data_IF_702458910721
#
_entry.id   IF_702458910721
#
_cell.length_a   1.000
_cell.length_b   1.000
_cell.length_c   1.000
_cell.angle_alpha   90.00
_cell.angle_beta   90.00
_cell.angle_gamma   90.00
#
_symmetry.space_group_name_H-M   'P 1'
#
loop_
_entity.id
_entity.type
_entity.pdbx_description
1 polymer ?
#
# COMPACT_ATOMS: atom_id res chain seq x y z
N UNK A 1 -4.41 63.06 -28.01
CA UNK A 1 -5.21 61.81 -27.47
C UNK A 1 -4.48 60.29 -27.61
N UNK A 2 -4.51 59.97 -26.23
CA UNK A 2 -3.93 59.34 -25.84
C UNK A 2 -3.46 57.72 -26.42
N UNK A 3 -2.11 57.09 -26.09
CA UNK A 3 -2.02 55.42 -26.47
C UNK A 3 -2.36 54.55 -25.62
N UNK A 4 -3.22 53.61 -26.08
CA UNK A 4 -4.01 52.96 -25.16
C UNK A 4 -2.80 51.76 -24.71
N UNK A 5 -2.65 51.66 -23.41
CA UNK A 5 -1.38 50.80 -22.56
C UNK A 5 -2.07 49.49 -22.59
N UNK A 6 -0.92 48.34 -23.04
CA UNK A 6 -1.15 47.40 -22.41
C UNK A 6 -1.15 46.68 -21.40
N UNK A 7 -2.79 46.35 -20.26
CA UNK A 7 -2.01 45.70 -19.21
C UNK A 7 -1.41 44.59 -19.17
N UNK A 8 -0.08 44.16 -18.56
CA UNK A 8 0.10 42.92 -18.00
C UNK A 8 -0.52 42.77 -16.90
N UNK A 9 -1.23 41.11 -16.56
CA UNK A 9 -1.75 41.23 -15.31
C UNK A 9 -0.70 40.52 -15.01
N UNK A 10 0.56 41.13 -13.42
CA UNK A 10 0.98 40.64 -12.83
C UNK A 10 0.83 39.76 -11.79
N UNK A 11 0.98 37.98 -12.45
CA UNK A 11 0.45 36.60 -11.06
C UNK A 11 1.84 36.50 -10.47
N UNK A 12 1.58 37.25 -8.87
CA UNK A 12 2.43 36.84 -8.32
C UNK A 12 1.74 36.03 -6.91
N UNK A 13 1.75 34.44 -7.30
CA UNK A 13 1.36 33.67 -5.72
C UNK A 13 2.03 34.13 -4.79
N UNK A 14 0.83 34.62 -4.12
CA UNK A 14 1.26 34.67 -2.53
C UNK A 14 0.72 33.10 -2.01
N UNK A 15 2.20 32.35 -1.52
CA UNK A 15 1.62 31.02 -0.71
C UNK A 15 1.52 31.61 1.00
N UNK A 16 0.35 31.21 1.21
CA UNK A 16 0.00 31.45 2.62
C UNK A 16 0.54 30.04 3.70
N UNK A 17 1.12 30.63 4.30
CA UNK A 17 1.32 30.22 6.29
C UNK A 17 1.52 28.26 6.23
N UNK A 18 3.30 28.20 6.78
CA UNK A 18 3.56 27.33 7.06
C UNK A 18 2.96 27.48 8.88
N UNK A 19 2.15 26.63 9.25
CA UNK A 19 1.06 26.76 10.67
C UNK A 19 0.41 25.51 10.47
N UNK A 20 0.49 24.17 10.62
CA UNK A 20 -0.43 23.26 10.58
C UNK A 20 0.20 21.72 11.17
N UNK A 21 1.14 21.95 11.78
CA UNK A 21 1.66 20.38 12.11
C UNK A 21 2.26 20.58 13.65
N UNK A 22 1.09 21.11 14.49
CA UNK A 22 0.36 20.68 15.64
C UNK A 22 -0.52 20.41 16.42
N UNK A 23 -1.24 19.04 15.40
CA UNK A 23 -2.24 18.64 15.92
C UNK A 23 -2.17 17.17 15.46
N UNK A 24 -1.64 16.29 15.91
CA UNK A 24 -1.45 14.60 15.79
C UNK A 24 -0.95 14.08 16.89
N UNK A 25 -1.54 14.02 18.27
CA UNK A 25 -0.39 13.83 19.58
C UNK A 25 -1.69 12.37 19.56
N UNK A 26 -1.23 11.60 18.42
CA UNK A 26 -1.15 9.95 18.08
C UNK A 26 0.56 9.98 17.33
N UNK A 27 1.67 9.25 18.66
CA UNK A 27 2.98 9.29 18.23
C UNK A 27 3.03 7.92 17.07
N UNK A 28 3.67 8.30 16.64
CA UNK A 28 4.40 7.23 14.92
C UNK A 28 4.31 5.43 16.14
N UNK A 29 4.87 5.99 17.21
CA UNK A 29 4.82 4.73 17.91
C UNK A 29 4.11 4.02 18.30
N UNK A 30 2.48 4.73 18.88
CA UNK A 30 1.97 4.40 19.49
C UNK A 30 0.88 3.25 18.10
N UNK A 31 1.03 4.28 17.04
CA UNK A 31 0.35 3.89 16.17
C UNK A 31 1.29 2.17 15.64
N UNK A 32 2.06 1.94 15.26
CA UNK A 32 3.26 0.97 15.57
C UNK A 32 2.76 -0.35 16.07
N UNK A 33 2.56 0.15 17.45
CA UNK A 33 2.82 -0.54 18.60
C UNK A 33 0.75 -1.28 18.27
N UNK A 34 -0.27 -0.63 18.22
CA UNK A 34 -1.32 -0.73 17.56
C UNK A 34 -1.04 -2.07 16.68
N UNK A 35 -0.78 -1.96 15.48
CA UNK A 35 -0.52 -2.51 14.47
C UNK A 35 -0.16 -3.85 14.49
N UNK A 36 1.16 -3.79 15.51
CA UNK A 36 1.26 -5.55 16.12
C UNK A 36 0.76 -5.98 17.10
N UNK A 37 -0.03 -5.24 17.68
CA UNK A 37 -0.56 -5.99 18.69
C UNK A 37 -1.96 -6.50 17.90
N UNK A 38 -2.60 -5.88 16.83
CA UNK A 38 -3.41 -6.15 15.81
C UNK A 38 -3.19 -7.53 14.86
N UNK A 39 -2.32 -7.85 14.61
CA UNK A 39 -1.56 -8.86 13.79
C UNK A 39 -0.84 -10.13 14.31
N UNK A 40 -1.13 -9.61 15.76
CA UNK A 40 -1.02 -10.74 16.70
C UNK A 40 -2.53 -11.20 17.22
N UNK A 41 -2.97 -10.81 17.13
CA UNK A 41 -4.42 -11.36 17.64
C UNK A 41 -5.02 -11.45 16.56
N UNK A 42 -4.84 -11.36 15.05
CA UNK A 42 -5.39 -11.75 14.19
C UNK A 42 -3.98 -13.12 13.74
N UNK A 43 -3.20 -13.36 14.16
CA UNK A 43 -2.69 -14.66 13.93
C UNK A 43 -3.30 -15.46 14.84
N UNK A 44 -3.78 -15.47 15.84
CA UNK A 44 -4.27 -16.43 17.27
C UNK A 44 -5.60 -17.12 16.26
N UNK A 45 -6.50 -16.20 16.25
CA UNK A 45 -7.73 -15.95 15.52
C UNK A 45 -7.56 -16.95 13.93
N UNK A 46 -6.62 -17.08 12.94
CA UNK A 46 -6.12 -17.90 11.98
C UNK A 46 -6.20 -19.13 12.65
N UNK A 47 -5.41 -18.97 13.67
CA UNK A 47 -4.80 -20.65 14.45
C UNK A 47 -6.23 -21.19 14.83
N UNK A 48 -6.72 -20.58 15.25
CA UNK A 48 -8.34 -20.96 15.84
C UNK A 48 -9.11 -21.45 14.95
N UNK A 49 -8.84 -21.22 13.95
CA UNK A 49 -9.61 -20.90 12.19
C UNK A 49 -9.08 -22.22 11.51
N UNK A 50 -7.96 -22.45 11.60
CA UNK A 50 -6.98 -23.84 10.74
C UNK A 50 -7.47 -24.51 11.72
N UNK A 51 -7.76 -24.85 12.84
CA UNK A 51 -8.26 -26.07 13.94
C UNK A 51 -9.42 -26.63 13.35
N UNK A 52 -10.36 -25.96 13.16
CA UNK A 52 -11.98 -25.63 13.28
C UNK A 52 -11.82 -26.36 11.51
N UNK A 53 -11.21 -25.92 10.59
CA UNK A 53 -11.12 -26.41 9.50
C UNK A 53 -10.79 -28.02 8.83
N UNK A 54 -9.50 -28.03 9.82
CA UNK A 54 -9.14 -29.91 9.67
C UNK A 54 -10.59 -30.50 10.22
N UNK A 55 -11.38 -30.22 11.01
CA UNK A 55 -12.79 -31.02 11.22
C UNK A 55 -13.23 -31.59 10.15
N UNK A 56 -13.03 -31.57 9.08
CA UNK A 56 -13.67 -32.36 7.87
C UNK A 56 -14.92 -32.17 7.27
N UNK A 57 -14.62 -30.88 6.12
CA UNK A 57 -15.33 -30.95 5.42
C UNK A 57 -15.37 -31.64 3.66
N UNK A 58 -15.75 -32.69 3.39
CA UNK A 58 -15.44 -33.33 2.26
C UNK A 58 -16.33 -32.87 0.63
N UNK A 59 -17.30 -31.75 0.65
CA UNK A 59 -17.59 -31.07 0.43
C UNK A 59 -16.32 -30.15 -1.20
N UNK A 60 -15.79 -30.04 -0.67
CA UNK A 60 -14.37 -29.05 -0.89
C UNK A 60 -13.14 -29.62 -1.84
N UNK A 61 -13.45 -30.93 -2.32
CA UNK A 61 -12.00 -31.00 -3.49
C UNK A 61 -12.13 -30.70 -4.47
N UNK A 62 -13.02 -30.00 -5.41
CA UNK A 62 -13.17 -29.61 -6.62
C UNK A 62 -12.54 -28.62 -6.20
N UNK A 63 -13.00 -27.41 -5.46
CA UNK A 63 -13.05 -25.92 -4.85
C UNK A 63 -11.65 -26.16 -4.09
N UNK A 64 -11.26 -26.93 -3.69
CA UNK A 64 -9.61 -26.81 -3.60
C UNK A 64 -8.86 -27.19 -4.53
N UNK A 65 -8.89 -27.71 -5.53
CA UNK A 65 -8.39 -27.87 -6.94
C UNK A 65 -7.97 -26.53 -7.46
N UNK A 66 -9.55 -26.17 -7.56
CA UNK A 66 -9.92 -24.42 -7.93
C UNK A 66 -8.80 -23.59 -7.00
N UNK A 67 -9.11 -23.37 -6.17
CA UNK A 67 -8.63 -22.51 -5.34
C UNK A 67 -7.02 -22.66 -5.38
N UNK A 68 -6.24 -23.95 -5.39
CA UNK A 68 -4.77 -24.33 -5.94
C UNK A 68 -4.31 -24.20 -7.46
N UNK A 69 -4.82 -24.35 -8.49
CA UNK A 69 -4.87 -23.60 -10.08
C UNK A 69 -4.46 -22.08 -9.90
N UNK A 70 -5.72 -20.98 -8.83
CA UNK A 70 -5.60 -19.87 -8.85
C UNK A 70 -4.39 -19.69 -8.04
N UNK A 71 -4.32 -20.13 -7.08
CA UNK A 71 -2.74 -19.75 -6.57
C UNK A 71 -1.44 -20.07 -7.17
N UNK A 72 -1.71 -20.89 -8.13
CA UNK A 72 -0.50 -21.39 -9.05
C UNK A 72 0.11 -20.55 -10.31
N UNK A 73 -1.12 -19.65 -10.67
CA UNK A 73 -1.85 -18.59 -11.70
C UNK A 73 -0.74 -16.93 -10.65
N UNK A 74 -1.05 -17.58 -9.54
CA UNK A 74 -1.15 -15.61 -8.89
C UNK A 74 0.41 -15.31 -8.35
N UNK A 75 0.79 -17.01 -7.68
CA UNK A 75 2.11 -16.75 -7.66
C UNK A 75 3.29 -16.68 -8.39
N UNK A 76 2.50 -17.36 -9.62
CA UNK A 76 3.26 -16.88 -11.11
C UNK A 76 3.34 -15.48 -11.62
N UNK A 77 2.51 -14.83 -11.34
CA UNK A 77 2.16 -13.40 -11.83
C UNK A 77 2.84 -12.08 -10.53
N UNK A 78 3.47 -13.08 -9.70
CA UNK A 78 3.64 -11.94 -8.18
C UNK A 78 5.28 -12.35 -8.99
N UNK A 79 5.58 -13.50 -9.04
CA UNK A 79 6.90 -13.50 -9.92
C UNK A 79 7.39 -12.44 -10.63
N UNK A 80 6.26 -12.57 -11.61
CA UNK A 80 6.85 -11.22 -12.40
C UNK A 80 6.77 -10.07 -12.13
N UNK A 81 6.12 -9.47 -10.81
CA UNK A 81 5.48 -8.33 -9.98
C UNK A 81 7.18 -8.09 -9.80
N UNK A 82 7.23 -9.03 -9.07
CA UNK A 82 8.79 -8.73 -8.05
C UNK A 82 9.93 -8.35 -8.67
N UNK A 83 10.11 -9.39 -9.97
CA UNK A 83 11.20 -8.63 -10.91
C UNK A 83 11.33 -7.55 -11.72
N UNK A 84 10.14 -7.35 -11.82
CA UNK A 84 9.70 -5.88 -12.03
C UNK A 84 9.98 -5.12 -11.36
N UNK A 85 9.91 -5.18 -10.01
CA UNK A 85 9.61 -4.13 -9.15
C UNK A 85 11.60 -4.12 -9.06
N UNK A 86 11.94 -5.18 -8.82
CA UNK A 86 13.75 -5.14 -8.58
C UNK A 86 14.03 -4.22 -9.75
N UNK A 87 13.88 -4.35 -11.44
CA UNK A 87 14.48 -3.68 -12.24
C UNK A 87 14.12 -2.78 -12.20
N UNK A 88 12.97 -1.96 -11.42
CA UNK A 88 12.33 -0.60 -11.42
C UNK A 88 13.42 -0.19 -10.15
N UNK A 89 13.68 0.00 -9.51
CA UNK A 89 14.61 0.26 -8.03
C UNK A 89 15.73 -0.23 -8.70
N UNK A 90 16.86 -0.82 -9.63
CA UNK A 90 17.90 -1.05 -10.47
C UNK A 90 18.27 0.07 -11.13
N UNK A 91 16.96 0.32 -11.90
CA UNK A 91 16.96 1.96 -13.12
C UNK A 91 16.78 3.02 -12.23
N UNK A 92 16.57 3.06 -10.47
CA UNK A 92 16.36 4.27 -9.94
C UNK A 92 17.66 4.62 -10.06
N UNK A 93 18.19 3.43 -9.45
CA UNK A 93 19.49 3.42 -8.48
C UNK A 93 20.65 3.75 -9.98
N UNK A 94 20.63 3.53 -11.01
CA UNK A 94 21.36 3.81 -12.37
C UNK A 94 21.73 5.21 -12.95
N UNK A 95 20.11 5.36 -12.51
CA UNK A 95 19.75 7.54 -12.60
C UNK A 95 20.64 8.61 -11.35
N UNK A 96 20.99 7.72 -10.71
CA UNK A 96 21.74 8.78 -9.25
C UNK A 96 23.27 8.95 -9.56
N UNK A 97 23.90 8.00 -10.42
CA UNK A 97 25.09 8.35 -10.66
C UNK A 97 25.26 8.79 -11.37
#
# INVERSE_FOLDING_TARGET
>A
MEPIQAVTPSLTPALPARSAVAQAETSFGDMLKTMVAQTNEQQQNADQALQQVHAGGEKNLHEAMIALEKADVSLRYMVQVRNKAISAYQEIMQMQV
#
